data_IF_197535273548
#
_entry.id   IF_197535273548
#
_cell.length_a   1.000
_cell.length_b   1.000
_cell.length_c   1.000
_cell.angle_alpha   90.00
_cell.angle_beta   90.00
_cell.angle_gamma   90.00
#
_symmetry.space_group_name_H-M   'P 1'
#
loop_
_entity.id
_entity.type
_entity.pdbx_description
1 polymer ?
#
# COMPACT_ATOMS: atom_id res chain seq x y z
N UNK A 1 9.81 11.16 3.92
CA UNK A 1 9.36 12.82 3.09
C UNK A 1 8.24 11.88 3.19
N UNK A 2 7.03 12.68 3.39
CA UNK A 2 5.49 12.56 2.92
C UNK A 2 5.19 12.73 1.88
N UNK A 3 4.58 11.83 0.86
CA UNK A 3 4.19 11.62 -0.63
C UNK A 3 2.92 12.08 -0.96
N UNK A 4 2.05 11.97 0.11
CA UNK A 4 1.01 12.42 -0.35
C UNK A 4 -0.39 11.52 0.26
N UNK A 5 -1.48 11.89 -0.24
CA UNK A 5 -3.10 11.26 -0.10
C UNK A 5 -3.30 10.05 -1.55
N UNK A 6 -3.72 8.93 -0.48
CA UNK A 6 -4.50 8.16 -1.90
C UNK A 6 -5.81 8.31 -1.68
N UNK A 7 -6.35 8.03 -2.70
CA UNK A 7 -7.58 7.77 -2.95
C UNK A 7 -8.28 6.46 -3.54
N UNK A 8 -9.40 6.18 -3.63
CA UNK A 8 -10.33 4.70 -3.75
C UNK A 8 -10.14 4.55 -5.47
N UNK A 9 -9.17 5.80 -6.08
CA UNK A 9 -9.05 5.49 -7.67
C UNK A 9 -7.37 5.14 -7.98
N UNK A 10 -6.64 5.17 -6.32
CA UNK A 10 -5.56 5.17 -6.98
C UNK A 10 -5.19 3.48 -6.78
N UNK A 11 -4.58 2.79 -7.39
CA UNK A 11 -3.49 1.60 -7.66
C UNK A 11 -2.27 1.24 -6.42
N UNK A 12 -2.16 0.78 -6.20
CA UNK A 12 -0.92 0.58 -5.09
C UNK A 12 0.30 -0.44 -5.74
N UNK A 13 -0.49 -0.43 -6.92
CA UNK A 13 0.85 -1.76 -7.70
C UNK A 13 1.13 -0.73 -8.43
N UNK A 14 1.25 0.75 -8.80
CA UNK A 14 1.83 1.75 -9.26
C UNK A 14 2.35 2.49 -8.57
N UNK A 15 2.05 2.89 -6.84
CA UNK A 15 2.51 3.14 -5.95
C UNK A 15 4.26 2.84 -5.41
N UNK A 16 5.33 2.90 -6.85
CA UNK A 16 6.30 2.45 -6.56
C UNK A 16 7.55 3.15 -6.52
N UNK A 17 7.30 4.80 -6.09
CA UNK A 17 8.33 5.54 -4.92
C UNK A 17 8.23 5.55 -3.73
N UNK A 18 9.57 5.85 -3.31
CA UNK A 18 9.92 5.22 -1.82
C UNK A 18 9.01 6.46 -0.92
N UNK A 19 8.39 6.35 0.07
CA UNK A 19 7.79 7.26 0.53
C UNK A 19 7.06 6.99 1.38
N UNK A 20 6.02 7.45 2.51
CA UNK A 20 4.85 7.06 2.94
C UNK A 20 3.63 8.14 2.50
N UNK A 21 2.57 7.12 2.58
CA UNK A 21 1.26 7.61 1.88
C UNK A 21 0.13 7.89 3.17
N UNK A 22 -0.37 8.61 3.32
CA UNK A 22 -1.90 8.23 3.75
C UNK A 22 -3.09 7.42 2.49
N UNK A 23 -3.57 6.99 3.39
CA UNK A 23 -4.47 6.34 2.52
C UNK A 23 -6.14 6.76 3.12
N UNK A 24 -7.13 7.38 2.10
CA UNK A 24 -8.37 7.77 2.71
C UNK A 24 -9.24 7.41 1.50
N UNK A 25 -9.78 6.84 1.24
CA UNK A 25 -10.79 5.86 0.32
C UNK A 25 -11.93 5.26 0.76
N UNK A 26 -12.68 6.14 1.06
CA UNK A 26 -14.16 6.04 2.17
C UNK A 26 -14.82 5.13 1.55
N UNK A 27 -15.81 4.69 0.29
CA UNK A 27 -15.94 3.60 -0.66
C UNK A 27 -16.01 2.87 -1.01
N UNK A 28 -14.76 2.30 -1.16
CA UNK A 28 -14.43 0.90 -2.03
C UNK A 28 -13.07 0.84 -2.01
N UNK A 29 -12.24 1.46 -0.82
CA UNK A 29 -10.77 1.48 -0.83
C UNK A 29 -10.01 1.35 -1.88
N UNK A 30 -8.66 1.73 -1.49
CA UNK A 30 -7.55 1.82 -2.73
C UNK A 30 -7.41 0.93 -3.67
N UNK A 31 -7.49 0.30 -4.94
CA UNK A 31 -6.86 -0.85 -5.79
C UNK A 31 -5.94 -1.50 -5.28
N UNK A 32 -6.17 -2.89 -5.29
CA UNK A 32 -4.97 -3.58 -4.80
C UNK A 32 -4.37 -2.92 -3.51
N UNK A 33 -5.41 -2.71 -2.65
CA UNK A 33 -4.97 -2.53 -0.96
C UNK A 33 -5.74 -3.68 0.02
N UNK A 34 -6.40 -4.21 -0.18
CA UNK A 34 -7.13 -5.05 0.61
C UNK A 34 -8.44 -4.54 1.31
N UNK A 35 -8.60 -4.13 0.37
CA UNK A 35 -10.30 -3.31 0.62
C UNK A 35 -10.07 -1.98 2.04
N UNK A 36 -8.72 -1.47 1.90
CA UNK A 36 -8.47 -0.51 2.71
C UNK A 36 -8.84 0.61 2.38
N UNK A 37 -9.93 1.14 3.54
CA UNK A 37 -10.44 2.80 3.27
C UNK A 37 -9.55 3.99 3.77
N UNK A 38 -8.98 3.32 5.44
CA UNK A 38 -8.39 4.82 5.84
C UNK A 38 -7.19 3.88 6.50
N UNK A 39 -5.96 4.52 5.98
CA UNK A 39 -4.55 3.65 6.46
C UNK A 39 -3.44 4.41 6.20
N UNK A 40 -2.27 4.05 6.42
CA UNK A 40 -1.07 4.34 5.73
C UNK A 40 -0.52 3.08 4.81
N UNK A 41 0.07 3.54 3.61
CA UNK A 41 0.96 2.75 3.44
C UNK A 41 2.68 3.51 3.30
N UNK A 42 3.65 2.81 3.31
CA UNK A 42 4.94 2.48 3.42
C UNK A 42 5.42 2.02 1.84
N UNK A 43 6.22 2.45 1.28
CA UNK A 43 6.69 2.21 0.38
C UNK A 43 8.83 2.67 0.45
N UNK A 44 9.58 1.16 -0.13
CA UNK A 44 10.87 1.11 -0.03
C UNK A 44 10.84 0.49 -1.44
N UNK A 45 11.94 1.51 -2.01
CA UNK A 45 12.36 1.53 -3.59
C UNK A 45 13.54 1.51 -3.96
N UNK A 46 14.07 0.32 -3.17
CA UNK A 46 15.99 0.64 -3.25
C UNK A 46 16.28 -1.02 -3.45
N UNK A 47 16.56 -1.41 -4.38
CA UNK A 47 17.34 -2.64 -5.02
C UNK A 47 16.46 -3.88 -4.66
N UNK A 48 15.79 -3.56 -3.87
CA UNK A 48 14.50 -4.28 -3.92
C UNK A 48 13.31 -3.44 -3.47
N UNK A 49 12.04 -4.25 -3.64
CA UNK A 49 10.48 -3.10 -3.75
C UNK A 49 10.30 -3.61 -2.78
N UNK A 50 9.84 -3.29 -1.66
CA UNK A 50 8.89 -3.53 -0.07
C UNK A 50 7.68 -2.31 0.03
N UNK A 51 6.68 -2.85 0.32
CA UNK A 51 5.51 -2.20 0.58
C UNK A 51 4.67 -2.82 1.84
N UNK A 52 4.29 -1.69 2.76
CA UNK A 52 4.02 -2.22 3.98
C UNK A 52 2.76 -1.50 4.40
N UNK A 53 1.43 -1.86 4.20
CA UNK A 53 0.49 -1.08 4.58
C UNK A 53 -0.66 -1.98 5.87
N UNK A 54 -1.21 -0.39 6.48
CA UNK A 54 -1.46 -0.66 7.72
C UNK A 54 -3.12 -0.22 8.17
N UNK A 55 -3.69 -0.83 8.09
CA UNK A 55 -5.04 -0.47 8.44
C UNK A 55 -5.52 0.32 9.66
N UNK A 56 -5.93 1.79 9.07
CA UNK A 56 -6.28 2.75 10.17
C UNK A 56 -7.81 2.24 10.86
N UNK A 57 -8.51 1.45 10.75
CA UNK A 57 -9.74 0.96 11.31
C UNK A 57 -9.32 0.14 12.00
N UNK A 58 -9.05 -1.28 11.65
CA UNK A 58 -8.67 -2.69 12.84
C UNK A 58 -7.76 -2.98 12.94
N UNK A 59 -6.42 -2.59 12.94
CA UNK A 59 -5.49 -2.37 13.48
C UNK A 59 -4.44 -3.75 12.85
N UNK A 60 -4.93 -4.39 11.48
CA UNK A 60 -4.19 -5.06 10.65
C UNK A 60 -2.70 -5.07 10.27
N UNK A 61 -2.47 -5.38 9.23
CA UNK A 61 -1.16 -4.72 8.46
C UNK A 61 -0.88 -6.42 7.74
N UNK A 62 -0.41 -5.09 6.75
CA UNK A 62 0.21 -6.36 5.95
C UNK A 62 1.59 -5.86 5.05
N UNK A 63 2.48 -6.77 4.19
CA UNK A 63 3.93 -6.45 3.95
C UNK A 63 3.51 -7.28 2.62
N UNK A 64 3.77 -7.04 1.66
CA UNK A 64 4.86 -7.64 0.05
C UNK A 64 5.97 -6.87 -0.23
N UNK A 65 7.01 -7.85 -0.84
CA UNK A 65 7.87 -7.64 -1.28
C UNK A 65 8.33 -8.01 -2.81
N UNK A 66 8.78 -7.05 -4.03
CA UNK A 66 9.63 -7.53 -4.86
C UNK A 66 7.66 -7.69 -6.34
N UNK A 67 8.82 -6.90 -7.26
CA UNK A 67 7.94 -6.89 -8.24
C UNK A 67 8.28 -7.08 -9.27
N UNK A 68 8.08 -8.45 -10.27
CA UNK A 68 8.56 -8.65 -11.54
C UNK A 68 7.46 -8.42 -12.67
N UNK A 69 8.01 -8.57 -13.55
CA UNK A 69 6.95 -8.09 -14.67
C UNK A 69 5.90 -6.98 -14.41
N UNK A 70 5.92 -6.26 -13.65
CA UNK A 70 5.04 -5.29 -13.02
C UNK A 70 4.06 -6.05 -12.62
N UNK A 71 4.14 -7.26 -12.07
CA UNK A 71 3.30 -7.95 -10.90
C UNK A 71 3.96 -7.99 -10.14
N UNK A 72 3.00 -7.76 -8.74
CA UNK A 72 3.40 -7.67 -6.80
C UNK A 72 3.65 -9.33 -7.17
N UNK A 73 4.16 -9.42 -6.15
CA UNK A 73 3.56 -10.74 -4.56
C UNK A 73 2.55 -10.33 -4.32
N UNK A 74 2.11 -11.36 -3.58
CA UNK A 74 0.64 -11.03 -3.03
C UNK A 74 1.05 -10.83 -1.26
N UNK A 75 0.10 -10.05 -0.97
CA UNK A 75 0.00 -9.49 0.65
C UNK A 75 -0.34 -10.56 1.25
N UNK A 76 0.85 -10.49 2.37
CA UNK A 76 0.84 -11.17 3.32
C UNK A 76 0.70 -10.60 4.69
N UNK A 77 -0.05 -11.09 5.32
CA UNK A 77 -0.61 -10.94 6.81
C UNK A 77 -0.08 -10.39 7.75
N UNK A 78 0.65 -9.15 8.82
CA UNK A 78 1.57 -9.13 9.83
C UNK A 78 0.22 -9.35 10.54
N UNK A 79 0.81 -10.31 11.78
CA UNK A 79 -0.09 -10.74 13.06
C UNK A 79 0.79 -10.63 13.98
#
# INVERSE_FOLDING_TARGET
>A
MNKGRLTGTDDLNNVLTSGIYEISAPTTGVLNGKDIQYGILIVFSAGQRIQLLGNGLYGNAYFRTGRDNGRWYDWVSIY
#
